data_IF_445847573396
#
_entry.id   IF_445847573396
#
_cell.length_a   1.000
_cell.length_b   1.000
_cell.length_c   1.000
_cell.angle_alpha   90.00
_cell.angle_beta   90.00
_cell.angle_gamma   90.00
#
_symmetry.space_group_name_H-M   'P 1'
#
loop_
_entity.id
_entity.type
_entity.pdbx_description
1 polymer ?
#
# COMPACT_ATOMS: atom_id res chain seq x y z
N UNK A 1 8.72 10.60 -1.61
CA UNK A 1 8.66 9.04 -1.21
C UNK A 1 8.94 8.00 -2.67
N UNK A 2 9.64 6.99 -2.61
CA UNK A 2 9.65 6.30 -3.67
C UNK A 2 9.14 5.18 -3.16
N UNK A 3 8.50 4.42 -4.46
CA UNK A 3 7.18 3.40 -4.31
C UNK A 3 7.85 2.58 -5.52
N UNK A 4 7.84 1.13 -5.15
CA UNK A 4 8.49 0.21 -5.77
C UNK A 4 7.02 0.00 -7.23
N UNK A 5 7.26 -0.65 -8.49
CA UNK A 5 6.08 -1.24 -9.69
C UNK A 5 5.47 -2.15 -8.70
N UNK A 6 6.08 -3.17 -7.34
CA UNK A 6 5.30 -4.43 -7.32
C UNK A 6 4.44 -3.84 -6.54
N UNK A 7 4.80 -2.61 -5.44
CA UNK A 7 3.74 -1.90 -4.76
C UNK A 7 2.77 -0.95 -5.09
N UNK A 8 3.00 -0.51 -5.86
CA UNK A 8 2.41 -0.03 -7.07
C UNK A 8 0.80 -0.41 -7.40
N UNK A 9 1.44 -1.68 -8.33
CA UNK A 9 0.41 -2.68 -8.68
C UNK A 9 -0.43 -3.82 -8.23
N UNK A 10 0.34 -3.93 -6.90
CA UNK A 10 -1.03 -4.23 -5.05
C UNK A 10 -1.85 -3.38 -4.86
N UNK A 11 -1.05 -1.98 -5.10
CA UNK A 11 -2.35 -0.85 -4.24
C UNK A 11 -3.03 -0.64 -5.33
N UNK A 12 -3.10 -0.71 -6.71
CA UNK A 12 -4.06 -0.68 -7.58
C UNK A 12 -5.27 -1.96 -7.83
N UNK A 13 -4.40 -2.64 -7.86
CA UNK A 13 -5.60 -4.63 -7.56
C UNK A 13 -6.49 -4.11 -6.52
N UNK A 14 -6.04 -3.74 -5.16
CA UNK A 14 -6.23 -3.75 -3.68
C UNK A 14 -7.60 -2.76 -3.95
N UNK A 15 -7.17 -1.99 -4.08
CA UNK A 15 -7.99 -0.61 -4.36
C UNK A 15 -9.39 -0.67 -5.73
N UNK A 16 -8.94 -1.17 -6.51
CA UNK A 16 -10.18 -2.22 -7.38
C UNK A 16 -11.14 -2.98 -7.07
N UNK A 17 -10.00 -3.74 -6.40
CA UNK A 17 -11.39 -5.03 -5.81
C UNK A 17 -12.25 -4.57 -4.45
N UNK A 18 -11.68 -3.28 -3.72
CA UNK A 18 -13.14 -2.87 -2.83
C UNK A 18 -13.83 -1.87 -3.41
N UNK A 19 -14.48 -1.57 -4.19
CA UNK A 19 -15.55 -0.63 -4.78
C UNK A 19 -16.20 -1.69 -4.40
N UNK A 20 -17.20 -0.83 -4.12
CA UNK A 20 -17.76 0.80 -3.70
C UNK A 20 -16.99 1.65 -2.27
N UNK A 21 -16.61 -0.08 -1.15
CA UNK A 21 -16.07 0.09 0.12
C UNK A 21 -14.53 1.04 0.39
N UNK A 22 -14.11 1.80 1.35
CA UNK A 22 -12.68 2.25 1.46
C UNK A 22 -12.27 0.52 1.57
N UNK A 23 -10.84 0.99 1.16
CA UNK A 23 -9.68 -0.12 1.83
C UNK A 23 -8.49 0.45 2.39
N UNK A 24 -7.82 -0.22 3.07
CA UNK A 24 -6.91 0.03 4.11
C UNK A 24 -5.95 -1.60 3.70
N UNK A 25 -3.94 -0.70 3.74
CA UNK A 25 -3.22 -1.48 3.82
C UNK A 25 -1.86 -1.20 4.44
N UNK A 26 -1.06 -2.37 4.50
CA UNK A 26 0.20 -1.40 5.54
C UNK A 26 1.40 -1.41 4.24
N UNK A 27 2.24 -0.50 4.53
CA UNK A 27 3.21 -0.26 3.45
C UNK A 27 4.60 -0.63 4.14
N UNK A 28 5.16 -1.83 3.80
CA UNK A 28 6.58 -2.02 4.30
C UNK A 28 8.12 -1.33 3.51
N UNK A 29 8.86 -1.42 4.07
CA UNK A 29 10.04 -0.55 3.47
C UNK A 29 11.16 0.22 5.05
N UNK A 30 11.73 0.94 4.34
CA UNK A 30 12.47 1.95 4.91
C UNK A 30 12.85 3.04 4.81
N UNK A 31 12.97 3.96 6.00
CA UNK A 31 14.16 5.38 5.87
C UNK A 31 14.80 5.25 5.53
N UNK A 32 15.50 6.16 4.60
CA UNK A 32 16.91 5.93 3.87
C UNK A 32 17.44 7.64 4.49
N UNK A 33 16.32 8.26 4.63
CA UNK A 33 16.90 9.38 5.39
C UNK A 33 15.83 10.16 6.19
N UNK A 34 15.67 11.49 6.88
CA UNK A 34 14.62 12.02 7.26
C UNK A 34 13.91 13.13 6.13
N UNK A 35 14.30 12.91 4.90
CA UNK A 35 13.45 13.63 4.01
C UNK A 35 12.85 12.44 2.97
N UNK A 36 13.20 11.19 2.95
CA UNK A 36 13.46 9.80 1.93
C UNK A 36 12.90 8.63 2.85
N UNK A 37 11.74 7.92 2.36
CA UNK A 37 11.32 7.03 2.37
C UNK A 37 11.05 6.20 1.41
N UNK A 38 11.42 4.66 1.08
CA UNK A 38 11.18 3.96 0.14
C UNK A 38 10.68 2.56 0.38
N UNK A 39 9.16 2.77 -0.24
CA UNK A 39 8.59 1.14 0.04
C UNK A 39 8.57 0.27 -0.91
N UNK A 40 8.77 -0.92 -0.50
CA UNK A 40 9.43 -1.94 -1.45
C UNK A 40 8.18 -3.14 -1.39
N UNK A 41 7.20 -3.13 -0.40
CA UNK A 41 6.20 -3.96 -0.46
C UNK A 41 4.80 -3.43 0.23
N UNK A 42 3.68 -3.96 -0.18
CA UNK A 42 2.30 -3.40 0.68
C UNK A 42 1.39 -4.64 0.66
N UNK A 43 0.89 -4.83 2.00
CA UNK A 43 -0.48 -5.77 2.16
C UNK A 43 -1.74 -5.06 2.88
N UNK A 44 -2.70 -5.71 1.82
CA UNK A 44 -4.13 -5.43 1.78
C UNK A 44 -4.30 -6.07 3.43
N UNK A 45 -5.18 -5.17 4.23
CA UNK A 45 -5.93 -5.44 5.21
C UNK A 45 -7.06 -5.91 5.22
N UNK A 46 -7.78 -7.25 5.50
CA UNK A 46 -9.46 -7.25 5.30
C UNK A 46 -9.95 -6.82 5.84
N UNK A 47 -11.30 -6.43 4.79
CA UNK A 47 -12.48 -5.47 4.93
C UNK A 47 -13.64 -6.14 6.07
N UNK A 48 -13.39 -6.51 7.32
CA UNK A 48 -14.31 -7.01 8.46
C UNK A 48 -14.05 -5.72 9.25
N UNK A 49 -15.03 -5.26 9.04
CA UNK A 49 -15.97 -4.72 10.80
C UNK A 49 -16.33 -3.20 10.22
N UNK A 50 -17.22 -2.86 9.23
CA UNK A 50 -18.33 -1.90 9.14
C UNK A 50 -19.81 -1.86 9.31
#
# INVERSE_FOLDING_TARGET
>A
VYISSLALLKMLKHGRAGVPMEVMGLMLGEFVDDYTVRVIDVFAMPQTGT
#
